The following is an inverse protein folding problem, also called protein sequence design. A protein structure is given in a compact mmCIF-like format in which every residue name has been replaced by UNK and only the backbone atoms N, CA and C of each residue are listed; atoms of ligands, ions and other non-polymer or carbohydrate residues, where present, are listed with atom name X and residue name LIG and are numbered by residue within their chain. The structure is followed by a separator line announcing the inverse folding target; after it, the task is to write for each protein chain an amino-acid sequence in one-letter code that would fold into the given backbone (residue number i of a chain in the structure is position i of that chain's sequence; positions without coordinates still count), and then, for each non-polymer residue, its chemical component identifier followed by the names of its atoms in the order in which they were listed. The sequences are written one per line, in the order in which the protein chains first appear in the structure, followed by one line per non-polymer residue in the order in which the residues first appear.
data_IF_305002407744
#
_entry.id   IF_305002407744
#
_cell.length_a   1.000
_cell.length_b   1.000
_cell.length_c   1.000
_cell.angle_alpha   90.00
_cell.angle_beta   90.00
_cell.angle_gamma   90.00
#
_symmetry.space_group_name_H-M   'P 1'
#
loop_
_entity.id
_entity.type
_entity.pdbx_description
1 polymer ?
#
# COMPACT_ATOMS: atom_id res chain seq x y z
N UNK A 1 12.61 -13.02 18.37
CA UNK A 1 12.15 -12.98 19.61
C UNK A 1 13.03 -13.86 21.03
N UNK A 2 13.53 -12.81 21.81
CA UNK A 2 14.58 -13.65 22.82
C UNK A 2 13.02 -13.87 23.95
N UNK A 3 13.03 -15.16 24.76
CA UNK A 3 11.98 -15.35 25.43
C UNK A 3 11.84 -14.48 26.50
N UNK A 4 11.10 -13.81 27.30
CA UNK A 4 10.62 -12.78 28.38
C UNK A 4 11.13 -11.33 28.04
N UNK A 5 11.17 -10.76 26.96
CA UNK A 5 10.89 -9.27 26.59
C UNK A 5 9.26 -8.97 26.09
N UNK A 6 9.21 -7.93 26.17
CA UNK A 6 7.74 -7.20 26.16
C UNK A 6 7.90 -7.43 24.27
N UNK A 7 6.74 -7.58 23.53
CA UNK A 7 6.74 -7.83 22.26
C UNK A 7 7.00 -5.67 21.61
N UNK A 8 7.80 -5.94 20.63
CA UNK A 8 8.18 -4.47 19.97
C UNK A 8 6.86 -3.80 19.86
N UNK A 9 6.77 -2.33 20.17
CA UNK A 9 5.76 -1.64 19.94
C UNK A 9 5.05 -1.34 18.51
N UNK A 10 6.00 -2.07 17.26
CA UNK A 10 5.42 -1.80 16.27
C UNK A 10 4.51 -3.13 15.80
N UNK A 11 4.43 -4.30 16.95
CA UNK A 11 3.64 -5.48 16.92
C UNK A 11 2.81 -4.75 17.91
N UNK A 12 2.68 -4.30 19.30
CA UNK A 12 2.02 -4.47 20.17
C UNK A 12 0.89 -3.75 19.72
N UNK A 13 1.16 -2.15 18.65
CA UNK A 13 0.14 -1.38 18.53
C UNK A 13 0.33 -1.01 16.87
N UNK A 14 -0.10 -2.36 16.44
CA UNK A 14 -0.55 -2.64 14.97
C UNK A 14 -1.87 -2.26 14.95
N UNK A 15 -2.17 -1.21 13.82
CA UNK A 15 -3.51 -0.92 13.92
C UNK A 15 -4.17 -2.07 13.13
N UNK A 16 -5.55 -2.06 13.74
CA UNK A 16 -6.72 -3.06 12.91
C UNK A 16 -7.36 -1.80 11.64
N UNK A 17 -7.78 -2.83 10.66
CA UNK A 17 -8.45 -2.49 9.60
C UNK A 17 -9.58 -2.64 9.91
N UNK A 18 -10.31 -1.76 9.28
CA UNK A 18 -11.83 -1.62 9.30
C UNK A 18 -12.57 -2.57 7.78
N UNK A 19 -13.67 -3.26 8.47
CA UNK A 19 -14.38 -4.34 7.20
C UNK A 19 -14.14 -3.40 6.04
N UNK A 20 -14.06 -4.43 4.98
CA UNK A 20 -14.12 -4.15 3.61
C UNK A 20 -12.84 -3.51 3.22
N UNK A 21 -11.61 -2.76 3.77
CA UNK A 21 -10.50 -1.86 3.80
C UNK A 21 -9.55 -3.02 2.87
N UNK A 22 -9.85 -3.99 3.50
CA UNK A 22 -8.49 -5.04 2.77
C UNK A 22 -8.13 -5.29 1.66
N UNK A 23 -9.55 -4.94 0.60
CA UNK A 23 -9.43 -5.33 -0.95
C UNK A 23 -8.01 -3.86 -1.03
N UNK A 24 -8.60 -2.60 -1.17
CA UNK A 24 -7.50 -1.56 -1.19
C UNK A 24 -6.29 -1.78 -0.97
N UNK A 25 -6.13 -2.46 0.70
CA UNK A 25 -4.71 -2.74 1.17
C UNK A 25 -3.86 -3.96 0.71
N UNK A 26 -4.39 -4.52 0.49
CA UNK A 26 -4.05 -6.06 -0.18
C UNK A 26 -3.30 -5.56 -1.62
N UNK A 27 -4.11 -4.67 -2.88
CA UNK A 27 -4.21 -4.32 -3.75
C UNK A 27 -3.03 -3.58 -3.80
N UNK A 28 -2.97 -2.74 -2.93
CA UNK A 28 -2.04 -1.51 -2.80
C UNK A 28 -0.32 -2.72 -2.41
N UNK A 29 -0.85 -3.27 -1.45
CA UNK A 29 0.47 -4.01 -1.19
C UNK A 29 1.03 -5.13 -2.75
N UNK A 30 0.30 -5.81 -3.26
CA UNK A 30 0.55 -6.19 -4.76
C UNK A 30 0.80 -5.52 -5.52
N UNK A 31 0.34 -4.58 -6.10
CA UNK A 31 0.58 -3.57 -6.83
C UNK A 31 2.41 -2.97 -6.65
N UNK A 32 2.70 -2.97 -5.33
CA UNK A 32 3.65 -2.59 -4.85
C UNK A 32 5.12 -3.01 -5.55
N UNK A 33 5.16 -4.37 -6.15
CA UNK A 33 5.87 -4.61 -7.03
C UNK A 33 5.92 -3.84 -8.80
N UNK A 34 4.60 -3.75 -8.71
CA UNK A 34 4.70 -2.84 -10.20
C UNK A 34 5.60 -1.37 -10.31
N UNK A 35 5.42 -0.72 -9.29
CA UNK A 35 6.34 0.51 -9.16
C UNK A 35 7.69 0.70 -9.87
N UNK A 36 7.88 1.72 -10.42
CA UNK A 36 9.41 1.98 -10.91
C UNK A 36 10.50 1.96 -9.71
N UNK A 37 11.28 1.42 -9.88
CA UNK A 37 12.41 1.34 -9.17
C UNK A 37 13.82 2.34 -9.97
N UNK A 38 14.02 3.36 -9.28
CA UNK A 38 15.62 3.91 -9.77
C UNK A 38 15.87 4.39 -8.57
N UNK A 39 16.52 6.28 -8.66
CA UNK A 39 17.01 6.84 -7.70
C UNK A 39 15.83 7.09 -6.61
N UNK A 40 14.91 6.94 -6.78
CA UNK A 40 14.04 7.05 -5.74
C UNK A 40 12.89 6.62 -5.64
N UNK A 41 11.61 5.96 -5.39
CA UNK A 41 10.50 4.72 -5.99
C UNK A 41 9.52 6.06 -6.08
N UNK A 42 9.41 5.54 -7.31
CA UNK A 42 7.94 6.33 -8.01
C UNK A 42 6.53 5.58 -7.95
N UNK A 43 5.78 6.46 -8.19
CA UNK A 43 4.21 6.14 -8.24
C UNK A 43 3.47 5.13 -8.91
N UNK A 44 2.99 4.27 -8.37
CA UNK A 44 2.51 2.96 -9.18
C UNK A 44 1.67 3.18 -10.10
N UNK A 45 2.04 2.81 -11.57
CA UNK A 45 1.31 3.12 -12.71
C UNK A 45 0.19 2.94 -12.83
N UNK A 46 -0.91 3.99 -13.34
CA UNK A 46 -2.19 3.61 -13.48
C UNK A 46 -2.69 2.20 -13.88
N UNK A 47 -1.85 2.22 -15.10
CA UNK A 47 -2.36 1.15 -16.28
C UNK A 47 -2.00 -0.08 -15.33
N UNK A 48 -1.05 -0.30 -14.58
CA UNK A 48 -0.89 -1.53 -13.54
C UNK A 48 -2.46 -1.96 -12.45
N UNK A 49 -2.83 -0.90 -11.91
CA UNK A 49 -3.65 -0.42 -10.95
C UNK A 49 -5.25 -1.29 -11.96
N UNK A 50 -5.25 -0.42 -13.09
CA UNK A 50 -6.69 -0.68 -14.20
C UNK A 50 -6.45 -2.24 -14.40
N UNK A 51 -5.40 -2.95 -14.46
CA UNK A 51 -4.96 -3.96 -15.15
C UNK A 51 -5.63 -5.03 -13.90
N UNK A 52 -5.04 -4.63 -12.32
CA UNK A 52 -4.96 -5.66 -11.40
C UNK A 52 -6.94 -5.71 -11.23
N UNK A 53 -7.16 -4.36 -11.40
CA UNK A 53 -9.20 -4.26 -11.41
C UNK A 53 -9.26 -5.40 -12.31
N UNK A 54 -9.29 -5.44 -13.47
CA UNK A 54 -9.77 -6.27 -14.82
C UNK A 54 -9.13 -7.42 -14.23
N UNK A 55 -8.33 -8.15 -13.83
CA UNK A 55 -7.82 -9.53 -13.25
C UNK A 55 -8.66 -9.74 -12.62
N UNK A 56 -8.55 -9.06 -11.32
CA UNK A 56 -9.64 -9.55 -10.14
C UNK A 56 -11.23 -9.20 -10.45
N UNK A 57 -11.60 -8.54 -11.28
CA UNK A 57 -13.32 -8.56 -11.39
C UNK A 57 -13.72 -7.18 -10.60
N UNK A 58 -12.66 -6.42 -10.59
CA UNK A 58 -13.70 -4.91 -9.68
C UNK A 58 -13.60 -4.21 -10.91
N UNK A 59 -14.88 -3.95 -10.45
CA UNK A 59 -15.82 -3.31 -11.83
C UNK A 59 -16.67 -1.78 -11.12
N UNK A 60 -17.49 -1.13 -11.82
CA UNK A 60 -17.86 -0.03 -11.90
C UNK A 60 -17.45 0.96 -10.68
N UNK A 61 -18.25 1.22 -9.47
CA UNK A 61 -17.85 1.82 -8.26
C UNK A 61 -17.09 1.75 -7.65
N UNK A 62 -16.63 0.08 -7.61
CA UNK A 62 -15.85 -0.30 -6.59
C UNK A 62 -14.58 -0.20 -7.57
N UNK A 63 -14.47 0.28 -8.75
CA UNK A 63 -12.91 0.04 -9.75
C UNK A 63 -12.60 1.45 -9.17
N UNK A 64 -13.38 2.75 -9.22
CA UNK A 64 -13.59 3.94 -9.06
C UNK A 64 -13.39 4.01 -7.90
N UNK A 65 -13.66 3.46 -6.34
CA UNK A 65 -13.13 3.19 -5.13
C UNK A 65 -11.63 2.94 -5.22
N UNK A 66 -10.90 2.15 -5.37
CA UNK A 66 -10.22 1.15 -5.96
C UNK A 66 -8.95 1.85 -6.45
N UNK A 67 -9.23 2.68 -7.24
CA UNK A 67 -8.10 3.86 -7.94
C UNK A 67 -7.97 4.84 -7.31
N UNK A 68 -9.18 4.99 -6.46
CA UNK A 68 -9.00 6.59 -5.48
C UNK A 68 -8.15 6.15 -4.14
N UNK A 69 -8.20 4.71 -3.68
CA UNK A 69 -7.70 4.19 -2.43
C UNK A 69 -6.22 3.76 -2.62
N UNK A 70 -6.00 3.44 -3.45
CA UNK A 70 -4.73 2.82 -4.11
C UNK A 70 -3.62 3.96 -4.43
N UNK A 71 -4.35 4.84 -5.25
CA UNK A 71 -3.29 5.83 -5.17
C UNK A 71 -3.02 6.92 -4.39
N UNK A 72 -4.09 7.52 -3.34
CA UNK A 72 -3.50 7.75 -1.79
C UNK A 72 -2.75 6.75 -0.97
N UNK A 73 -3.07 5.35 -0.85
CA UNK A 73 -1.74 4.90 0.16
C UNK A 73 -0.70 5.08 -0.81
N UNK A 74 -0.93 5.15 -1.95
CA UNK A 74 0.56 5.50 -2.47
C UNK A 74 1.56 6.08 -2.39
N UNK A 75 0.73 7.59 -2.73
CA UNK A 75 0.76 8.80 -2.27
C UNK A 75 1.51 8.79 -0.62
N UNK A 76 0.74 8.52 -0.02
CA UNK A 76 1.26 8.42 1.25
C UNK A 76 2.63 7.72 1.61
N UNK A 77 2.45 6.28 0.91
CA UNK A 77 4.06 5.69 1.22
C UNK A 77 5.23 6.23 0.43
N UNK A 78 4.84 7.06 -0.42
CA UNK A 78 6.06 7.50 -1.58
C UNK A 78 6.70 8.92 -0.17
N UNK A 79 5.21 9.45 0.45
CA UNK A 79 5.92 10.91 1.38
C UNK A 79 6.63 9.84 2.92
N UNK A 80 6.02 8.81 2.82
CA UNK A 80 6.63 8.51 4.04
C UNK A 80 8.58 7.45 3.61
N UNK A 81 8.40 7.19 2.42
CA UNK A 81 9.45 6.89 2.13
C UNK A 81 10.83 7.68 1.82
N UNK A 82 10.36 9.32 1.19
CA UNK A 82 10.93 9.99 1.49
C UNK A 82 11.78 10.74 2.40
N UNK A 83 11.21 10.67 3.33
CA UNK A 83 11.33 11.00 4.65
C UNK A 83 12.36 10.09 5.52
N UNK A 84 11.90 9.14 5.20
CA UNK A 84 12.78 8.20 5.70
C UNK A 84 14.03 8.24 5.09
N UNK A 85 14.50 8.09 4.26
CA UNK A 85 15.51 8.33 3.27
C UNK A 85 16.25 9.69 4.05
N UNK A 86 15.52 10.41 4.19
CA UNK A 86 16.19 11.66 4.84
C UNK A 86 16.51 11.58 6.20
N UNK A 87 16.36 10.66 7.36
CA UNK A 87 16.45 10.73 8.17
C UNK A 87 17.91 9.85 8.52
N UNK A 88 18.13 8.74 7.50
CA UNK A 88 19.43 8.21 7.53
C UNK A 88 21.04 9.21 7.23
#
# INVERSE_FOLDING_TARGET
MKFGMPLPNSIQNAPELNLGLELFYTGFLDLTSCRQTGMSLGPIPMLSILEYGMIHGIEGEQLEDFIWFVQRLDQKYLEWSRNRAKSK
#
